data_IF_227321015993
#
_entry.id   IF_227321015993
#
_cell.length_a   1.000
_cell.length_b   1.000
_cell.length_c   1.000
_cell.angle_alpha   90.00
_cell.angle_beta   90.00
_cell.angle_gamma   90.00
#
_symmetry.space_group_name_H-M   'P 1'
#
loop_
_entity.id
_entity.type
_entity.pdbx_description
1 polymer ?
#
# COMPACT_ATOMS: atom_id res chain seq x y z
N UNK A 1 -16.11 17.45 16.08
CA UNK A 1 -15.94 17.13 15.45
C UNK A 1 -15.28 16.68 15.45
N UNK A 2 -14.86 15.88 15.28
CA UNK A 2 -13.87 15.87 14.99
C UNK A 2 -13.60 15.43 14.39
N UNK A 3 -13.45 15.20 13.46
CA UNK A 3 -12.74 15.06 12.78
C UNK A 3 -12.67 14.82 12.43
N UNK A 4 -12.02 14.93 11.95
CA UNK A 4 -11.71 14.04 11.27
C UNK A 4 -10.76 14.11 10.63
N UNK A 5 -10.56 14.31 11.07
CA UNK A 5 -10.02 13.62 10.83
C UNK A 5 -9.25 13.70 9.94
N UNK A 6 -8.97 13.64 10.17
CA UNK A 6 -8.41 13.57 9.35
C UNK A 6 -8.38 13.33 7.89
N UNK A 7 -8.54 13.44 7.89
CA UNK A 7 -8.92 13.30 6.30
C UNK A 7 -8.41 14.15 5.98
N UNK A 8 -7.59 14.33 6.06
CA UNK A 8 -7.25 15.28 5.44
C UNK A 8 -6.39 14.86 4.19
N UNK A 9 -6.19 15.94 3.78
CA UNK A 9 -5.19 15.74 3.06
C UNK A 9 -5.19 14.69 1.87
N UNK A 10 -4.82 14.42 1.16
CA UNK A 10 -4.31 13.06 0.58
C UNK A 10 -5.03 12.16 0.79
N UNK A 11 -6.02 11.72 1.69
CA UNK A 11 -7.10 10.46 2.33
C UNK A 11 -6.79 9.58 1.18
N UNK A 12 -6.95 9.76 0.36
CA UNK A 12 -6.90 8.66 -0.58
C UNK A 12 -5.66 8.04 -0.87
N UNK A 13 -4.91 8.98 -1.25
CA UNK A 13 -3.55 7.88 -1.35
C UNK A 13 -2.81 7.67 0.32
N UNK A 14 -3.37 8.05 1.78
CA UNK A 14 -3.26 7.47 2.73
C UNK A 14 -3.89 5.74 2.37
N UNK A 15 -5.15 6.17 2.20
CA UNK A 15 -5.87 5.03 2.23
C UNK A 15 -5.31 3.55 1.68
N UNK A 16 -4.70 3.70 0.17
CA UNK A 16 -4.24 2.96 -0.50
C UNK A 16 -2.97 2.29 -0.35
N UNK A 17 -2.05 3.25 0.12
CA UNK A 17 -0.63 2.57 0.93
C UNK A 17 -2.16 1.78 2.13
N UNK A 18 -2.54 2.17 3.25
CA UNK A 18 -2.53 1.76 4.41
C UNK A 18 -3.52 0.30 3.77
N UNK A 19 -4.22 0.17 3.14
CA UNK A 19 -4.91 -0.68 2.24
C UNK A 19 -3.80 -2.24 2.16
N UNK A 20 -2.66 -1.77 0.96
CA UNK A 20 -1.52 -2.38 0.51
C UNK A 20 -0.75 -3.18 1.76
N UNK A 21 -0.54 -2.05 2.41
CA UNK A 21 0.14 -2.59 3.78
C UNK A 21 -0.39 -3.41 4.59
N UNK A 22 -2.13 -3.40 4.85
CA UNK A 22 -2.78 -4.76 5.45
C UNK A 22 -2.54 -5.91 4.89
N UNK A 23 -3.11 -5.61 3.27
CA UNK A 23 -2.85 -6.81 2.75
C UNK A 23 -1.43 -7.48 2.75
N UNK A 24 -0.13 -6.81 2.83
CA UNK A 24 1.21 -7.28 2.53
C UNK A 24 1.00 -7.84 4.12
N UNK A 25 0.26 -7.23 5.32
CA UNK A 25 0.22 -8.34 6.52
C UNK A 25 -0.28 -9.29 6.90
N UNK A 26 -1.45 -9.84 6.19
CA UNK A 26 -2.14 -10.28 5.85
C UNK A 26 -1.46 -11.79 5.47
N UNK A 27 -0.96 -11.19 4.39
CA UNK A 27 0.08 -12.48 3.18
C UNK A 27 1.19 -13.26 3.51
N UNK A 28 1.76 -11.98 5.09
CA UNK A 28 2.90 -12.59 5.72
C UNK A 28 2.54 -13.03 6.71
N UNK A 29 1.58 -13.00 7.54
CA UNK A 29 0.70 -13.87 8.26
C UNK A 29 0.16 -15.68 7.82
N UNK A 30 -0.30 -15.31 6.91
CA UNK A 30 -0.13 -16.99 5.78
C UNK A 30 0.64 -17.17 5.68
N UNK A 31 1.85 -16.90 5.23
CA UNK A 31 3.07 -17.33 5.01
C UNK A 31 3.97 -17.52 6.88
N UNK A 32 3.76 -17.40 7.42
CA UNK A 32 4.03 -18.12 8.38
C UNK A 32 3.56 -19.15 9.25
N UNK A 33 2.25 -19.09 8.50
CA UNK A 33 1.85 -20.63 9.04
C UNK A 33 2.19 -22.09 8.51
N UNK A 34 2.74 -22.00 7.24
CA UNK A 34 3.48 -22.99 6.54
C UNK A 34 3.00 -23.79 5.53
N UNK A 35 1.99 -22.34 4.81
CA UNK A 35 1.17 -23.02 4.04
C UNK A 35 1.56 -23.98 3.00
N UNK A 36 1.07 -24.56 2.38
CA UNK A 36 1.49 -25.93 1.17
C UNK A 36 2.14 -24.93 -0.25
N UNK A 37 3.07 -25.99 -0.62
CA UNK A 37 3.69 -24.91 -1.83
C UNK A 37 3.06 -24.41 -2.60
N UNK A 38 2.08 -24.80 -3.07
CA UNK A 38 1.06 -24.29 -4.40
C UNK A 38 0.37 -23.15 -3.57
N UNK A 39 -0.09 -23.11 -1.86
CA UNK A 39 -0.33 -21.57 -1.66
C UNK A 39 1.01 -20.66 -1.07
N UNK A 40 1.83 -21.11 -1.05
CA UNK A 40 2.93 -20.12 -0.75
C UNK A 40 3.29 -19.74 -1.92
N UNK A 41 3.66 -20.06 -2.97
CA UNK A 41 3.77 -19.93 -4.70
C UNK A 41 2.78 -18.54 -4.52
N UNK A 42 1.43 -18.78 -4.71
CA UNK A 42 0.57 -17.78 -4.85
C UNK A 42 0.33 -16.66 -4.28
N UNK A 43 1.02 -17.06 -3.03
CA UNK A 43 1.25 -15.74 -1.93
C UNK A 43 2.51 -14.72 -1.91
N UNK A 44 3.42 -15.20 -2.59
CA UNK A 44 4.28 -14.40 -2.83
C UNK A 44 4.16 -14.09 -4.11
N UNK A 45 3.62 -14.48 -5.25
CA UNK A 45 3.01 -13.99 -6.44
C UNK A 45 2.19 -12.53 -6.43
N UNK A 46 1.09 -12.69 -5.03
CA UNK A 46 0.64 -11.60 -4.41
C UNK A 46 0.79 -10.42 -3.86
N UNK A 47 1.84 -10.71 -3.40
CA UNK A 47 3.21 -9.81 -2.72
C UNK A 47 3.84 -9.22 -3.86
N UNK A 48 4.33 -9.46 -4.59
CA UNK A 48 4.85 -9.16 -5.49
C UNK A 48 4.17 -8.30 -6.11
N UNK A 49 3.01 -7.99 -6.80
CA UNK A 49 2.03 -7.39 -7.11
C UNK A 49 1.70 -6.39 -6.51
N UNK A 50 1.58 -6.46 -5.28
CA UNK A 50 1.48 -5.42 -3.82
C UNK A 50 2.34 -4.43 -3.77
N UNK A 51 3.60 -5.22 -4.13
CA UNK A 51 4.63 -4.20 -4.10
C UNK A 51 4.84 -3.76 -5.44
N UNK A 52 5.05 -3.92 -6.47
CA UNK A 52 4.78 -3.12 -7.40
C UNK A 52 3.75 -2.04 -7.38
N UNK A 53 2.63 -2.11 -6.87
CA UNK A 53 1.28 -1.38 -6.94
C UNK A 53 2.06 -0.85 -5.49
N UNK A 54 2.69 -0.60 -4.35
CA UNK A 54 2.88 0.18 -3.86
C UNK A 54 4.42 1.14 -4.32
N UNK A 55 4.93 0.63 -5.06
CA UNK A 55 6.06 1.40 -5.55
C UNK A 55 5.29 2.27 -6.48
N UNK A 56 4.02 2.09 -7.39
CA UNK A 56 3.42 3.25 -8.18
C UNK A 56 2.65 4.76 -7.07
N UNK A 57 2.27 3.67 -5.98
CA UNK A 57 1.98 5.10 -5.19
C UNK A 57 2.58 5.94 -4.63
N UNK A 58 3.48 5.34 -4.40
CA UNK A 58 4.63 6.07 -4.08
C UNK A 58 5.76 7.12 -4.98
N UNK A 59 6.01 6.76 -6.32
CA UNK A 59 5.89 7.12 -7.53
C UNK A 59 4.75 8.67 -7.70
N UNK A 60 3.69 8.36 -6.95
CA UNK A 60 2.43 8.96 -7.53
C UNK A 60 2.69 10.18 -6.50
N UNK A 61 3.05 9.79 -5.26
CA UNK A 61 2.97 10.91 -4.76
C UNK A 61 4.28 11.62 -4.39
N UNK A 62 5.52 11.06 -4.62
CA UNK A 62 6.55 12.11 -5.30
C UNK A 62 6.20 12.94 -6.18
N UNK A 63 5.77 12.40 -7.15
CA UNK A 63 5.35 13.27 -8.49
C UNK A 63 4.50 14.45 -7.58
N UNK A 64 3.36 14.25 -7.30
CA UNK A 64 2.34 14.88 -6.64
C UNK A 64 3.37 16.25 -5.62
N UNK A 65 3.91 15.58 -4.89
CA UNK A 65 4.81 16.91 -4.23
C UNK A 65 5.90 17.61 -4.94
N UNK A 66 6.67 16.92 -5.93
CA UNK A 66 6.78 17.95 -6.84
C UNK A 66 6.05 18.85 -7.13
N UNK A 67 5.41 18.66 -7.98
CA UNK A 67 4.39 19.97 -8.81
C UNK A 67 3.99 20.52 -7.51
N UNK A 68 3.47 20.14 -6.90
CA UNK A 68 3.10 21.56 -5.71
C UNK A 68 3.96 22.17 -4.92
N UNK A 69 5.08 22.03 -5.05
CA UNK A 69 6.61 22.50 -4.82
C UNK A 69 6.94 23.68 -5.76
N UNK A 70 6.62 23.30 -7.33
CA UNK A 70 6.80 23.78 -8.55
C UNK A 70 5.81 25.22 -8.62
N UNK A 71 4.31 24.56 -8.00
CA UNK A 71 3.73 25.76 -8.28
C UNK A 71 3.71 27.00 -7.91
N UNK A 72 3.88 25.98 -6.07
CA UNK A 72 4.27 27.33 -4.91
C UNK A 72 5.10 28.08 -4.90
#
# INVERSE_FOLDING_TARGET
MATPEGDTGGPEQGSELRAITERLDSLARELDSEPDEQRAAELVREASELATEAGREVERALRAAAEARESG
#
